data_IF_888448073541
#
_entry.id   IF_888448073541
#
_cell.length_a   1.000
_cell.length_b   1.000
_cell.length_c   1.000
_cell.angle_alpha   90.00
_cell.angle_beta   90.00
_cell.angle_gamma   90.00
#
_symmetry.space_group_name_H-M   'P 1'
#
loop_
_entity.id
_entity.type
_entity.pdbx_description
1 polymer ?
#
# COMPACT_ATOMS: atom_id res chain seq x y z
N UNK A 1 -44.63 8.83 53.06
CA UNK A 1 -43.24 7.96 52.95
C UNK A 1 -43.00 7.88 51.59
N UNK A 2 -42.09 8.61 50.73
CA UNK A 2 -41.80 8.33 49.45
C UNK A 2 -40.38 7.27 49.14
N UNK A 3 -40.30 6.26 48.51
CA UNK A 3 -39.49 5.61 48.32
C UNK A 3 -39.11 5.58 47.60
N UNK A 4 -37.54 6.63 47.12
CA UNK A 4 -37.14 6.75 45.87
C UNK A 4 -36.18 5.20 45.28
N UNK A 5 -36.89 5.50 44.25
CA UNK A 5 -36.40 4.39 43.74
C UNK A 5 -34.99 4.35 42.96
N UNK A 6 -33.38 4.22 43.24
CA UNK A 6 -32.78 4.56 42.15
C UNK A 6 -32.10 4.28 41.19
N UNK A 7 -32.10 4.41 40.42
CA UNK A 7 -31.63 4.55 38.75
C UNK A 7 -30.53 4.11 38.38
N UNK A 8 -29.73 3.16 38.51
CA UNK A 8 -28.39 2.66 38.37
C UNK A 8 -28.31 2.60 37.31
N UNK A 9 -27.74 3.31 36.55
CA UNK A 9 -27.57 3.47 35.02
C UNK A 9 -26.16 2.82 35.00
N UNK A 10 -26.06 1.86 34.16
CA UNK A 10 -25.09 0.77 34.37
C UNK A 10 -24.06 0.90 32.99
N UNK A 11 -23.23 2.45 32.83
CA UNK A 11 -22.31 2.49 31.80
C UNK A 11 -21.97 0.53 31.38
N UNK A 12 -22.58 0.51 30.00
CA UNK A 12 -21.66 -0.78 29.43
C UNK A 12 -20.67 -0.07 28.59
N UNK A 13 -19.76 -0.53 29.21
CA UNK A 13 -18.07 0.36 28.16
C UNK A 13 -18.58 -0.29 26.70
N UNK A 14 -18.32 0.40 26.08
CA UNK A 14 -18.57 0.42 24.45
C UNK A 14 -17.50 -0.83 24.12
N UNK A 15 -18.38 -1.59 23.95
CA UNK A 15 -17.90 -2.98 23.44
C UNK A 15 -16.70 -2.67 21.99
N UNK A 16 -15.49 -2.19 22.08
CA UNK A 16 -14.47 -2.18 20.90
C UNK A 16 -14.88 -3.35 20.04
N UNK A 17 -15.69 -2.73 19.19
CA UNK A 17 -15.88 -3.59 17.73
C UNK A 17 -14.40 -3.56 17.00
N UNK A 18 -13.92 -4.69 17.10
CA UNK A 18 -12.91 -5.06 16.46
C UNK A 18 -13.63 -5.06 15.00
N UNK A 19 -13.52 -4.07 14.24
CA UNK A 19 -13.87 -4.05 12.91
C UNK A 19 -12.63 -4.97 11.89
N UNK A 20 -13.06 -6.36 12.38
CA UNK A 20 -12.12 -7.25 11.25
C UNK A 20 -12.32 -6.36 9.95
N UNK A 21 -11.04 -5.78 9.63
CA UNK A 21 -10.69 -5.26 8.20
C UNK A 21 -10.48 -6.47 7.52
N UNK A 22 -11.16 -6.81 6.53
CA UNK A 22 -11.63 -7.87 5.38
C UNK A 22 -10.54 -7.65 5.00
N UNK A 23 -9.22 -7.91 4.83
CA UNK A 23 -7.78 -8.05 3.91
C UNK A 23 -8.33 -8.93 2.46
N UNK A 24 -8.67 -7.97 1.82
CA UNK A 24 -9.20 -8.61 -0.01
C UNK A 24 -7.54 -9.06 -0.23
N UNK A 25 -7.90 -10.33 -1.09
CA UNK A 25 -7.02 -11.43 -1.49
C UNK A 25 -6.67 -10.13 -3.07
N UNK A 26 -5.75 -9.87 -3.45
CA UNK A 26 -5.07 -9.71 -4.92
C UNK A 26 -4.18 -10.60 -5.50
N UNK A 27 -3.88 -10.31 -6.76
CA UNK A 27 -3.08 -11.26 -7.99
C UNK A 27 -1.96 -11.14 -6.99
N UNK A 28 -1.59 -9.93 -6.87
CA UNK A 28 -0.26 -9.70 -6.37
C UNK A 28 0.35 -9.80 -4.74
N UNK A 29 -0.97 -9.99 -4.03
CA UNK A 29 -0.67 -9.95 -3.05
C UNK A 29 -1.85 -9.97 -2.12
N UNK A 30 -1.74 -9.67 -0.13
CA UNK A 30 -3.04 -9.35 0.56
C UNK A 30 -1.86 -8.09 1.56
N UNK A 31 -2.86 -7.58 1.91
CA UNK A 31 -2.50 -6.60 2.66
C UNK A 31 -1.68 -7.42 4.41
N UNK A 32 -0.29 -6.51 4.51
CA UNK A 32 0.19 -6.91 6.01
C UNK A 32 -0.34 -6.58 7.34
N UNK A 33 0.21 -7.51 8.29
CA UNK A 33 -0.24 -7.26 9.58
C UNK A 33 1.40 -6.51 10.01
N UNK A 34 1.80 -5.48 10.84
CA UNK A 34 3.09 -5.57 11.32
C UNK A 34 3.86 -6.17 11.80
N UNK A 35 2.79 -6.59 12.71
CA UNK A 35 3.68 -8.11 13.61
C UNK A 35 4.20 -9.26 12.64
N UNK A 36 3.84 -9.02 11.69
CA UNK A 36 3.88 -10.19 10.39
C UNK A 36 5.75 -10.04 10.02
N UNK A 37 5.98 -8.79 10.06
CA UNK A 37 7.18 -8.61 8.92
C UNK A 37 7.99 -9.37 9.06
N UNK A 38 8.59 -10.03 8.22
CA UNK A 38 10.02 -10.83 8.22
C UNK A 38 11.35 -9.81 7.83
N UNK A 39 10.88 -8.75 6.87
CA UNK A 39 12.47 -7.94 6.48
C UNK A 39 11.55 -6.85 5.88
N UNK A 40 12.25 -5.79 5.81
CA UNK A 40 11.98 -4.20 5.41
C UNK A 40 12.92 -4.22 4.07
N UNK A 41 12.34 -3.52 3.59
CA UNK A 41 12.81 -3.02 2.19
C UNK A 41 12.68 -1.58 1.54
N UNK A 42 13.75 -0.53 1.69
CA UNK A 42 13.88 1.19 1.54
C UNK A 42 13.91 1.32 0.16
N UNK A 43 13.25 1.71 -0.17
CA UNK A 43 13.19 2.40 -1.99
C UNK A 43 13.18 3.75 -1.90
N UNK A 44 13.68 4.54 -3.17
CA UNK A 44 13.58 5.99 -3.49
C UNK A 44 12.68 6.23 -4.39
N UNK A 45 12.33 7.40 -4.29
CA UNK A 45 11.42 8.01 -5.44
C UNK A 45 12.31 9.54 -6.10
N UNK A 46 12.15 9.46 -7.01
CA UNK A 46 12.41 11.14 -7.48
C UNK A 46 12.38 11.66 -8.78
N UNK A 47 12.83 12.48 -8.94
CA UNK A 47 11.92 13.50 -10.29
C UNK A 47 12.40 13.12 -11.43
N UNK A 48 13.48 12.72 -11.49
CA UNK A 48 13.76 11.92 -12.49
C UNK A 48 13.08 10.67 -13.40
N UNK A 49 12.10 10.55 -12.36
CA UNK A 49 10.46 9.46 -12.85
C UNK A 49 11.26 8.18 -12.51
N UNK A 50 11.59 7.68 -11.59
CA UNK A 50 12.64 6.65 -11.25
C UNK A 50 12.45 5.99 -10.02
N UNK A 51 12.39 4.71 -9.97
CA UNK A 51 12.55 3.80 -8.44
C UNK A 51 14.03 3.74 -8.31
N UNK A 52 14.68 3.86 -7.23
CA UNK A 52 15.60 3.28 -6.77
C UNK A 52 15.61 2.13 -5.24
N UNK A 53 15.83 0.82 -5.70
CA UNK A 53 15.67 -0.07 -6.53
C UNK A 53 14.28 -0.45 -7.21
N UNK A 54 14.82 -0.73 -8.95
CA UNK A 54 13.36 -0.60 -9.42
C UNK A 54 13.18 -1.99 -10.18
N UNK A 55 13.85 -3.37 -9.10
CA UNK A 55 13.62 -4.31 -9.14
C UNK A 55 13.83 -4.96 -7.83
N UNK A 56 12.85 -5.78 -7.17
CA UNK A 56 12.50 -6.04 -6.16
C UNK A 56 12.43 -7.89 -6.10
N UNK A 57 13.31 -8.35 -4.97
CA UNK A 57 12.89 -9.84 -5.21
C UNK A 57 12.57 -10.14 -3.94
N UNK A 58 11.22 -10.98 -3.72
CA UNK A 58 10.68 -11.63 -2.18
C UNK A 58 10.71 -12.86 -2.95
N UNK A 59 10.34 -13.55 -1.78
CA UNK A 59 9.86 -14.78 -1.40
C UNK A 59 8.36 -15.02 -1.51
N UNK A 60 7.47 -15.93 -1.90
CA UNK A 60 5.70 -16.47 -1.40
C UNK A 60 6.06 -16.53 -0.04
N UNK A 61 4.99 -15.85 0.56
CA UNK A 61 4.81 -15.82 1.90
C UNK A 61 5.38 -15.08 2.78
N UNK A 62 6.26 -14.29 2.35
CA UNK A 62 6.59 -12.86 3.01
C UNK A 62 5.68 -11.69 3.21
N UNK A 63 6.11 -11.20 4.40
CA UNK A 63 5.53 -9.84 4.85
C UNK A 63 6.31 -8.90 4.71
N UNK A 64 6.77 -7.72 3.95
CA UNK A 64 7.52 -6.79 3.45
C UNK A 64 6.89 -5.60 4.43
N UNK A 65 7.79 -5.21 4.93
CA UNK A 65 7.65 -3.49 4.70
C UNK A 65 8.61 -2.71 4.10
N UNK A 66 7.91 -1.93 2.97
CA UNK A 66 8.48 -0.85 1.91
C UNK A 66 8.67 0.08 2.71
N UNK A 67 9.53 0.87 2.95
CA UNK A 67 9.79 2.14 3.18
C UNK A 67 10.37 3.05 2.03
N UNK A 68 9.59 3.99 1.52
CA UNK A 68 10.05 4.50 0.63
C UNK A 68 9.68 6.06 0.78
N UNK A 69 10.79 6.56 0.12
CA UNK A 69 11.45 7.82 0.20
C UNK A 69 10.96 8.76 -1.32
N UNK A 70 10.34 9.50 -0.99
CA UNK A 70 10.29 10.56 -1.98
C UNK A 70 11.65 11.95 -1.91
N UNK A 71 12.70 11.72 -2.38
CA UNK A 71 14.02 12.58 -2.50
C UNK A 71 13.41 13.69 -3.37
N UNK A 72 12.27 13.96 -3.92
CA UNK A 72 12.01 15.09 -5.35
C UNK A 72 11.16 16.12 -4.62
N UNK A 73 10.71 16.75 -5.57
CA UNK A 73 10.53 17.96 -5.37
C UNK A 73 8.41 17.97 -5.98
N UNK A 74 8.48 16.89 -6.37
CA UNK A 74 7.31 16.70 -7.02
C UNK A 74 6.37 15.30 -6.05
N UNK A 75 5.29 15.68 -5.93
CA UNK A 75 4.73 14.19 -5.57
C UNK A 75 4.65 12.97 -6.37
N UNK A 76 5.05 11.80 -5.53
CA UNK A 76 5.19 10.47 -6.10
C UNK A 76 4.62 9.61 -5.10
N UNK A 77 3.48 8.59 -6.00
CA UNK A 77 3.27 7.51 -5.39
C UNK A 77 3.88 6.10 -6.00
N UNK A 78 3.54 5.33 -5.14
CA UNK A 78 3.93 3.41 -5.26
C UNK A 78 2.79 2.74 -5.08
N UNK A 79 2.52 2.33 -6.54
CA UNK A 79 1.19 1.11 -6.60
C UNK A 79 1.53 -0.58 -7.34
N UNK A 80 1.25 -0.94 -6.01
CA UNK A 80 1.95 -2.86 -6.64
C UNK A 80 0.60 -2.89 -7.47
N UNK A 81 1.02 -4.12 -8.46
CA UNK A 81 -0.61 -4.28 -8.97
C UNK A 81 0.12 -5.54 -10.44
N UNK A 82 -0.04 -5.79 -10.90
CA UNK A 82 -0.31 -6.11 -12.36
C UNK A 82 -0.07 -5.46 -13.14
N UNK A 83 0.77 -5.69 -14.49
CA UNK A 83 0.91 -4.49 -15.47
C UNK A 83 -0.80 -3.87 -16.30
N UNK A 84 -1.50 -5.06 -16.82
CA UNK A 84 -2.92 -4.57 -17.36
C UNK A 84 -3.81 -3.65 -15.97
N UNK A 85 -3.74 -3.96 -15.07
CA UNK A 85 -4.68 -3.80 -13.80
C UNK A 85 -3.80 -2.25 -13.84
N UNK A 86 -2.49 -1.84 -13.73
CA UNK A 86 -1.55 -0.95 -13.47
C UNK A 86 -1.60 -0.01 -15.02
N UNK A 87 -2.14 -0.69 -16.17
CA UNK A 87 -2.25 -0.07 -17.51
C UNK A 87 -3.60 0.70 -17.51
N UNK A 88 -4.22 0.10 -16.50
CA UNK A 88 -5.86 0.77 -16.70
C UNK A 88 -6.35 1.97 -15.68
N UNK A 89 -5.52 1.92 -14.67
CA UNK A 89 -5.36 3.15 -13.45
C UNK A 89 -4.40 4.16 -14.06
N UNK A 90 -3.24 3.67 -14.80
CA UNK A 90 -2.82 5.11 -15.59
C UNK A 90 -3.72 5.85 -16.47
N UNK A 91 -4.24 5.28 -17.51
CA UNK A 91 -5.29 5.85 -18.32
C UNK A 91 -6.17 6.48 -17.72
N UNK A 92 -6.58 5.89 -16.01
CA UNK A 92 -8.24 6.31 -15.30
C UNK A 92 -7.27 8.18 -14.69
N UNK A 93 -6.24 7.54 -14.44
CA UNK A 93 -5.45 9.25 -13.47
C UNK A 93 -5.27 9.99 -14.69
N UNK A 94 -4.68 10.01 -15.99
CA UNK A 94 -4.53 10.59 -17.00
C UNK A 94 -5.90 11.55 -17.43
N UNK A 95 -6.99 10.26 -17.16
CA UNK A 95 -8.35 11.47 -17.70
C UNK A 95 -9.38 12.06 -16.31
N UNK A 96 -8.47 11.48 -14.94
CA UNK A 96 -9.13 11.88 -13.93
C UNK A 96 -7.86 12.36 -12.84
N UNK A 97 -7.15 13.27 -13.39
CA UNK A 97 -5.99 13.69 -12.59
C UNK A 97 -6.49 13.91 -10.94
N UNK A 98 -6.92 14.30 -10.49
CA UNK A 98 -7.38 14.91 -9.16
C UNK A 98 -8.15 13.81 -8.34
N UNK A 99 -8.56 12.66 -8.86
CA UNK A 99 -9.29 11.78 -8.09
C UNK A 99 -8.28 11.01 -7.22
N UNK A 100 -8.54 10.65 -6.30
CA UNK A 100 -7.89 10.04 -4.78
C UNK A 100 -7.91 8.87 -4.92
N UNK A 101 -6.86 7.34 -4.97
CA UNK A 101 -7.44 6.14 -4.07
C UNK A 101 -6.53 6.04 -3.17
N UNK A 102 -7.15 5.81 -2.07
CA UNK A 102 -6.40 4.87 -0.78
C UNK A 102 -6.63 3.78 -0.78
N UNK A 103 -5.21 2.89 -1.16
CA UNK A 103 -5.28 1.29 -0.67
C UNK A 103 -4.21 0.58 -0.18
N UNK A 104 -4.60 -0.63 0.73
CA UNK A 104 -3.26 -0.78 1.42
C UNK A 104 -1.96 -1.41 0.49
N UNK A 105 -2.26 -1.32 -0.51
CA UNK A 105 -1.41 -1.64 -1.62
C UNK A 105 -0.49 -0.28 -2.50
N UNK A 106 -0.94 0.49 -1.70
CA UNK A 106 -0.71 1.96 -2.56
C UNK A 106 -0.15 3.10 -1.21
N UNK A 107 1.03 3.74 -1.94
CA UNK A 107 1.46 4.86 -0.60
C UNK A 107 1.95 6.04 -1.68
N UNK A 108 1.31 7.16 -1.19
CA UNK A 108 1.43 8.50 -1.62
C UNK A 108 2.27 9.45 -0.44
N UNK A 109 3.31 9.63 -1.32
CA UNK A 109 4.79 10.27 -0.93
C UNK A 109 4.76 11.57 -1.23
N UNK A 110 4.52 13.03 -0.06
CA UNK A 110 4.45 13.92 -0.46
C UNK A 110 6.23 14.33 -0.80
N UNK A 111 6.67 15.60 -0.96
CA UNK A 111 7.93 15.57 -1.37
C UNK A 111 9.15 15.93 -0.48
N UNK A 112 9.60 15.26 -0.36
CA UNK A 112 10.98 15.09 0.88
C UNK A 112 10.51 14.27 2.15
N UNK A 113 9.28 13.64 2.17
CA UNK A 113 8.97 12.69 3.04
C UNK A 113 9.10 11.15 2.40
N UNK A 114 8.79 10.42 4.06
CA UNK A 114 8.80 9.10 3.80
C UNK A 114 7.46 8.73 4.40
N UNK A 115 7.27 7.48 3.77
CA UNK A 115 5.91 6.36 3.70
C UNK A 115 6.10 5.15 3.97
N UNK A 116 5.35 3.84 4.78
CA UNK A 116 5.96 3.11 5.08
C UNK A 116 3.96 2.46 4.30
N UNK A 117 4.79 1.21 3.93
CA UNK A 117 3.65 0.12 3.10
C UNK A 117 3.63 -1.10 3.55
N UNK A 118 2.94 -1.84 4.28
CA UNK A 118 3.31 -3.35 4.73
C UNK A 118 2.48 -4.35 3.67
N UNK A 119 2.77 -5.18 3.18
CA UNK A 119 2.30 -6.19 1.96
C UNK A 119 2.77 -7.84 2.62
N UNK A 120 1.72 -8.33 1.88
CA UNK A 120 2.41 -9.92 2.21
C UNK A 120 2.16 -10.41 0.70
N UNK A 121 3.52 -11.01 -0.07
CA UNK A 121 3.89 -11.16 -0.74
C UNK A 121 2.97 -12.97 -0.77
N UNK A 122 2.26 -13.37 -0.84
CA UNK A 122 1.22 -14.83 -0.84
C UNK A 122 1.14 -15.63 -2.02
N UNK A 123 1.34 -14.37 -3.17
CA UNK A 123 1.12 -15.59 -4.66
C UNK A 123 2.28 -15.55 -5.48
N UNK A 124 2.55 -15.99 -6.14
CA UNK A 124 3.67 -16.31 -6.12
C UNK A 124 4.21 -15.94 -7.83
N UNK A 125 4.92 -15.08 -8.67
CA UNK A 125 4.92 -14.33 -9.58
C UNK A 125 5.58 -13.43 -10.22
N UNK A 126 5.58 -12.43 -11.41
CA UNK A 126 6.09 -11.38 -11.67
C UNK A 126 5.04 -10.35 -11.64
N UNK A 127 5.29 -8.68 -11.00
CA UNK A 127 4.06 -8.43 -10.57
C UNK A 127 5.01 -6.84 -11.06
N UNK A 128 4.34 -5.68 -10.85
CA UNK A 128 5.24 -4.70 -11.05
C UNK A 128 4.73 -3.15 -9.95
N UNK A 129 5.15 -2.68 -10.15
CA UNK A 129 4.98 -1.79 -9.21
C UNK A 129 5.13 0.30 -9.86
N UNK A 130 4.37 1.44 -9.87
CA UNK A 130 4.27 1.89 -10.67
C UNK A 130 3.84 3.31 -10.03
N UNK A 131 4.47 4.48 -10.02
CA UNK A 131 4.05 6.12 -10.27
C UNK A 131 2.99 5.96 -10.78
N UNK A 132 1.64 6.30 -10.64
CA UNK A 132 0.49 6.37 -11.50
C UNK A 132 -0.04 7.99 -11.18
N UNK A 133 0.67 8.96 -10.77
CA UNK A 133 0.59 10.57 -11.02
C UNK A 133 0.35 10.39 -12.65
N UNK A 134 -0.56 11.63 -12.88
CA UNK A 134 -0.69 11.66 -14.22
C UNK A 134 0.93 12.46 -15.08
N UNK A 135 1.09 11.73 -16.20
CA UNK A 135 2.47 11.86 -16.77
C UNK A 135 3.47 11.12 -16.13
N UNK A 136 3.51 10.37 -15.45
CA UNK A 136 4.47 10.00 -14.20
C UNK A 136 5.06 8.30 -14.74
N UNK A 137 3.88 7.72 -15.22
CA UNK A 137 3.69 6.39 -15.69
C UNK A 137 4.18 6.65 -17.29
N UNK A 138 3.79 7.51 -18.03
CA UNK A 138 4.49 7.36 -19.28
C UNK A 138 5.84 7.82 -19.10
N UNK A 139 6.06 8.21 -18.34
CA UNK A 139 7.66 8.73 -18.38
C UNK A 139 8.41 7.65 -17.97
N UNK A 140 8.23 6.27 -17.81
CA UNK A 140 8.59 5.13 -17.02
C UNK A 140 9.07 5.00 -15.74
N UNK A 141 8.25 6.07 -15.17
CA UNK A 141 8.12 5.67 -13.65
C UNK A 141 8.06 4.08 -12.99
N UNK A 142 8.35 3.12 -13.36
CA UNK A 142 7.84 1.95 -13.22
C UNK A 142 8.77 0.97 -12.25
N UNK A 143 8.51 -0.70 -11.71
CA UNK A 143 9.96 -1.17 -11.53
C UNK A 143 9.01 -2.67 -11.35
N UNK A 144 9.92 -3.53 -11.18
CA UNK A 144 9.49 -5.04 -11.02
C UNK A 144 9.49 -5.74 -9.56
N UNK A 145 8.44 -6.51 -9.33
CA UNK A 145 8.65 -7.65 -8.18
C UNK A 145 8.66 -9.14 -8.48
N UNK A 146 10.01 -9.68 -8.52
CA UNK A 146 9.84 -10.99 -8.09
C UNK A 146 9.54 -11.67 -7.18
N UNK A 147 8.22 -12.41 -7.12
CA UNK A 147 7.35 -13.31 -5.62
C UNK A 147 8.12 -15.04 -6.24
N UNK A 148 9.70 -15.50 -5.89
CA UNK A 148 9.48 -16.62 -6.29
C UNK A 148 8.71 -18.06 -5.15
N UNK A 149 8.11 -18.86 -6.06
CA UNK A 149 7.31 -19.85 -5.44
C UNK A 149 8.05 -20.34 -4.19
N UNK A 150 7.40 -20.79 -3.07
CA UNK A 150 8.20 -21.35 -2.14
C UNK A 150 7.99 -23.07 -2.49
N UNK A 151 9.35 -23.97 -2.27
CA UNK A 151 9.29 -24.92 -2.44
C UNK A 151 8.29 -26.29 -1.26
#
# INVERSE_FOLDING_TARGET
MMTGASVTFSHQSSTNTHTTVVKEQKDWGIAGDAHAVSRTITLSMSDTMRFTPDHLSVKQGETIKLVIKNTGTSLHELVIGTKPELDAHAALMAKFPDMQHDEPYMAHVAPGKTSELIWTFNRPGTFDFACLIAGHYQAGMVGTILVAASK
#
